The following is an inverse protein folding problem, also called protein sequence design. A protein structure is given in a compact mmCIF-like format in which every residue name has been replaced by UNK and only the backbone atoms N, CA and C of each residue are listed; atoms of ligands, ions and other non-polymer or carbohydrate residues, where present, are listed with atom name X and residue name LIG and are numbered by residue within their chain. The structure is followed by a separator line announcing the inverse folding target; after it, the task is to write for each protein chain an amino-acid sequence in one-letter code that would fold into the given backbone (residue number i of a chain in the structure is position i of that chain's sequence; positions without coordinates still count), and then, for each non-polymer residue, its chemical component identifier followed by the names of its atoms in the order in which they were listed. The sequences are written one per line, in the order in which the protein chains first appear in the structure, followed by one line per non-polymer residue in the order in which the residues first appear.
data_IF_218473372450
#
_entry.id   IF_218473372450
#
_cell.length_a   1.000
_cell.length_b   1.000
_cell.length_c   1.000
_cell.angle_alpha   90.00
_cell.angle_beta   90.00
_cell.angle_gamma   90.00
#
_symmetry.space_group_name_H-M   'P 1'
#
loop_
_entity.id
_entity.type
_entity.pdbx_description
1 polymer ?
#
# COMPACT_ATOMS: atom_id res chain seq x y z
N UNK A 1 2.32 -19.57 -17.41
CA UNK A 1 1.95 -18.29 -15.78
C UNK A 1 1.87 -16.86 -16.34
N UNK A 2 0.51 -16.16 -16.02
CA UNK A 2 1.32 -14.68 -16.04
C UNK A 2 1.70 -14.06 -15.03
N UNK A 3 2.93 -13.19 -15.72
CA UNK A 3 4.05 -12.90 -14.43
C UNK A 3 3.29 -11.36 -13.84
N UNK A 4 3.45 -11.94 -12.20
CA UNK A 4 2.44 -10.64 -11.30
C UNK A 4 2.84 -9.72 -11.04
N UNK A 5 4.49 -9.45 -11.34
CA UNK A 5 4.91 -7.91 -11.86
C UNK A 5 4.46 -6.90 -13.08
N UNK A 6 4.70 -7.66 -14.34
CA UNK A 6 3.80 -7.09 -15.22
C UNK A 6 2.08 -7.15 -15.78
N UNK A 7 1.58 -7.89 -14.74
CA UNK A 7 0.41 -7.42 -14.38
C UNK A 7 0.13 -6.35 -13.30
N UNK A 8 0.57 -6.12 -11.84
CA UNK A 8 0.69 -4.80 -11.56
C UNK A 8 1.03 -3.68 -12.39
N UNK A 9 2.07 -3.65 -13.11
CA UNK A 9 2.34 -2.57 -13.73
C UNK A 9 1.25 -2.35 -14.98
N UNK A 10 1.00 -3.26 -15.32
CA UNK A 10 -0.32 -3.13 -16.17
C UNK A 10 -1.72 -2.44 -15.61
N UNK A 11 -1.84 -3.11 -14.08
CA UNK A 11 -2.95 -2.23 -13.02
C UNK A 11 -2.88 -0.88 -12.96
N UNK A 12 -1.27 -0.42 -12.69
CA UNK A 12 -0.81 1.26 -12.42
C UNK A 12 -0.57 2.07 -13.91
N UNK A 13 -0.95 1.24 -14.89
CA UNK A 13 -0.89 2.28 -16.03
C UNK A 13 -2.41 2.59 -16.70
N UNK A 14 -2.65 3.32 -16.18
CA UNK A 14 -4.35 3.86 -16.41
C UNK A 14 -4.44 4.11 -18.05
N UNK A 15 -5.78 3.73 -18.74
CA UNK A 15 -6.18 4.52 -19.71
C UNK A 15 -6.40 5.82 -19.43
N UNK A 16 -5.85 6.86 -20.52
CA UNK A 16 -6.38 8.50 -20.71
C UNK A 16 -7.92 8.22 -21.68
N UNK A 17 -8.92 9.24 -21.06
CA UNK A 17 -10.03 9.25 -21.58
C UNK A 17 -10.61 10.59 -21.92
N UNK A 18 -10.11 12.06 -21.03
CA UNK A 18 -10.07 13.17 -21.57
C UNK A 18 -9.13 13.75 -20.72
N UNK A 19 -8.88 15.20 -21.09
CA UNK A 19 -8.35 16.04 -19.99
C UNK A 19 -8.67 15.59 -18.76
N UNK A 20 -7.60 15.12 -17.96
CA UNK A 20 -7.84 14.93 -16.07
C UNK A 20 -8.54 14.13 -16.25
N UNK A 21 -9.26 13.33 -17.07
CA UNK A 21 -10.36 12.46 -16.91
C UNK A 21 -9.55 10.56 -17.27
N UNK A 22 -9.26 9.51 -16.18
CA UNK A 22 -8.77 8.15 -16.24
C UNK A 22 -9.66 7.32 -16.15
N UNK A 23 -9.29 5.78 -16.68
CA UNK A 23 -9.94 4.58 -16.33
C UNK A 23 -8.42 3.65 -15.74
N UNK A 24 -9.09 3.02 -15.00
CA UNK A 24 -8.38 2.33 -14.35
C UNK A 24 -9.17 0.66 -14.20
N UNK A 25 -8.26 0.00 -14.50
CA UNK A 25 -9.03 -1.78 -14.29
C UNK A 25 -8.89 -2.17 -13.04
N UNK A 26 -10.48 -2.83 -12.49
CA UNK A 26 -10.89 -3.03 -10.76
C UNK A 26 -10.26 -4.22 -10.58
N UNK A 27 -10.12 -5.08 -11.47
CA UNK A 27 -9.35 -6.59 -11.13
C UNK A 27 -8.23 -6.49 -11.34
N UNK A 28 -7.68 -8.01 -10.28
CA UNK A 28 -6.13 -7.98 -10.70
C UNK A 28 -5.30 -7.49 -9.81
N UNK A 29 -5.98 -6.58 -8.51
CA UNK A 29 -4.91 -6.88 -7.46
C UNK A 29 -4.96 -7.18 -6.14
N UNK A 30 -4.69 -7.04 -5.28
CA UNK A 30 -4.27 -8.23 -3.43
C UNK A 30 -5.88 -9.03 -3.46
N UNK A 31 -7.11 -8.55 -3.86
CA UNK A 31 -8.23 -9.55 -3.69
C UNK A 31 -9.35 -9.36 -4.63
N UNK A 32 -9.97 -10.43 -4.77
CA UNK A 32 -10.99 -11.09 -5.42
C UNK A 32 -12.23 -9.90 -5.27
N UNK A 33 -12.97 -9.90 -4.18
CA UNK A 33 -14.16 -9.35 -3.35
C UNK A 33 -14.13 -7.88 -3.29
N UNK A 34 -13.04 -7.33 -3.25
CA UNK A 34 -13.23 -5.81 -3.16
C UNK A 34 -12.00 -5.00 -3.38
N UNK A 35 -12.03 -3.79 -4.45
CA UNK A 35 -10.66 -3.57 -4.88
C UNK A 35 -9.60 -2.95 -3.81
N UNK A 36 -8.82 -3.60 -3.85
CA UNK A 36 -7.56 -3.25 -2.77
C UNK A 36 -7.02 -1.69 -2.92
N UNK A 37 -7.20 -1.36 -1.45
CA UNK A 37 -6.96 0.11 -0.76
C UNK A 37 -5.53 0.40 -2.08
N UNK A 38 -4.55 -0.27 -1.82
CA UNK A 38 -3.58 0.14 -2.17
C UNK A 38 -3.34 0.31 -3.84
N UNK A 39 -4.16 -0.57 -4.81
CA UNK A 39 -4.90 -0.66 -5.97
C UNK A 39 -5.52 0.95 -6.46
N UNK A 40 -6.36 1.56 -5.28
CA UNK A 40 -7.04 2.45 -5.71
C UNK A 40 -6.12 3.78 -5.62
N UNK A 41 -5.61 3.82 -4.65
CA UNK A 41 -4.03 5.05 -4.17
C UNK A 41 -3.30 4.98 -5.51
N UNK A 42 -2.96 3.25 -5.36
CA UNK A 42 -1.70 3.73 -6.80
C UNK A 42 -2.47 4.03 -8.22
N UNK A 43 -3.63 3.80 -8.41
CA UNK A 43 -4.56 4.29 -9.27
C UNK A 43 -4.18 5.68 -9.46
N UNK A 44 -4.55 6.44 -8.59
CA UNK A 44 -5.00 7.69 -8.36
C UNK A 44 -3.71 8.39 -8.20
N UNK A 45 -2.82 8.19 -7.90
CA UNK A 45 -1.64 8.83 -8.10
C UNK A 45 -0.95 8.99 -9.35
N UNK A 46 -0.95 7.85 -9.90
CA UNK A 46 -0.98 7.23 -11.36
C UNK A 46 -1.39 8.61 -11.89
N UNK A 47 -2.98 8.73 -11.70
CA UNK A 47 -3.95 10.08 -12.69
C UNK A 47 -3.32 11.21 -12.29
N UNK A 48 -2.98 11.67 -11.11
CA UNK A 48 -2.53 12.88 -10.80
C UNK A 48 -0.82 13.16 -11.67
N UNK A 49 -0.41 11.99 -11.69
CA UNK A 49 1.09 12.16 -12.37
C UNK A 49 0.96 12.66 -13.28
N UNK A 50 0.01 12.01 -14.20
CA UNK A 50 -0.69 12.61 -15.76
C UNK A 50 -0.83 14.00 -16.19
N UNK A 51 -1.07 14.54 -14.56
CA UNK A 51 -1.14 15.97 -14.77
C UNK A 51 -0.46 17.03 -14.53
N UNK A 52 0.90 16.28 -14.09
CA UNK A 52 1.58 17.59 -13.48
C UNK A 52 3.87 16.97 -14.48
N UNK A 53 4.38 18.09 -14.52
CA UNK A 53 5.31 18.15 -15.42
C UNK A 53 6.25 18.38 -14.54
N UNK A 54 7.62 17.95 -14.76
CA UNK A 54 8.75 18.38 -14.18
C UNK A 54 8.85 18.10 -12.59
N UNK A 55 7.76 17.54 -11.78
CA UNK A 55 7.71 17.61 -10.43
C UNK A 55 7.74 16.00 -9.99
N UNK A 56 8.03 15.96 -9.07
CA UNK A 56 7.56 14.45 -8.20
C UNK A 56 7.05 15.04 -6.59
N UNK A 57 6.08 13.63 -6.56
CA UNK A 57 5.01 13.95 -5.56
C UNK A 57 6.06 13.76 -4.09
N UNK A 58 5.47 14.39 -3.82
CA UNK A 58 6.53 14.12 -1.80
C UNK A 58 5.48 14.15 -0.72
N UNK A 59 4.20 14.13 -0.87
CA UNK A 59 3.00 13.52 -0.06
C UNK A 59 2.17 13.65 -1.04
N UNK A 60 0.99 12.39 -0.48
CA UNK A 60 -0.62 12.15 -0.54
C UNK A 60 -1.08 11.97 0.44
N UNK A 61 -2.92 12.29 0.51
CA UNK A 61 -3.24 12.34 1.55
C UNK A 61 -4.93 11.28 0.97
N UNK A 62 -5.10 9.94 1.33
CA UNK A 62 -6.92 9.46 0.63
C UNK A 62 -7.43 9.68 1.65
N UNK A 63 -9.03 9.23 1.54
CA UNK A 63 -10.02 8.95 2.24
C UNK A 63 -10.52 8.18 1.38
N UNK A 64 -10.77 6.43 1.92
CA UNK A 64 -11.78 5.68 1.18
C UNK A 64 -13.21 5.76 2.05
N UNK A 65 -13.98 5.82 1.08
CA UNK A 65 -15.31 6.59 1.63
C UNK A 65 -16.29 5.10 1.47
N UNK A 66 -16.08 4.44 -0.07
CA UNK A 66 -16.91 3.01 -0.07
C UNK A 66 -15.84 1.50 -0.79
N UNK A 67 -16.18 0.66 -0.33
CA UNK A 67 -15.68 -0.49 -0.99
C UNK A 67 -15.89 -0.46 -2.50
N UNK A 68 -14.70 -0.57 -3.58
CA UNK A 68 -14.52 -0.78 -4.35
C UNK A 68 -15.24 -1.99 -5.37
N UNK A 69 -15.73 -2.27 -6.10
CA UNK A 69 -16.19 -3.29 -6.97
C UNK A 69 -14.82 -3.93 -7.81
N UNK A 70 -14.60 -5.21 -7.62
CA UNK A 70 -13.26 -5.71 -9.02
C UNK A 70 -14.25 -5.57 -9.87
N UNK A 71 -15.01 -6.12 -10.36
CA UNK A 71 -15.53 -6.81 -11.67
C UNK A 71 -16.06 -5.33 -12.67
N UNK A 72 -15.77 -3.98 -11.90
CA UNK A 72 -16.21 -2.75 -12.88
C UNK A 72 -14.94 -1.86 -12.71
N UNK A 73 -14.25 -1.00 -14.13
CA UNK A 73 -13.35 -0.25 -13.99
C UNK A 73 -13.69 0.96 -13.03
N UNK A 74 -12.63 1.45 -12.93
CA UNK A 74 -12.73 2.62 -11.82
C UNK A 74 -12.33 4.08 -12.42
N UNK A 75 -13.05 5.27 -12.34
CA UNK A 75 -13.14 6.43 -13.49
C UNK A 75 -12.30 7.34 -12.15
N UNK A 76 -11.11 7.79 -12.91
CA UNK A 76 -10.21 8.79 -11.68
C UNK A 76 -10.09 10.25 -12.29
N UNK A 77 -10.80 11.33 -12.11
CA UNK A 77 -11.27 13.03 -11.83
C UNK A 77 -10.12 13.81 -11.24
N UNK A 78 -9.20 14.20 -12.22
CA UNK A 78 -8.31 15.19 -10.90
C UNK A 78 -8.38 16.02 -11.69
N UNK A 79 -8.53 17.14 -10.03
CA UNK A 79 -8.62 18.58 -10.33
C UNK A 79 -7.05 19.13 -9.67
N UNK A 80 -7.12 20.39 -10.80
CA UNK A 80 -5.56 20.90 -10.42
C UNK A 80 -5.76 22.17 -9.57
N UNK A 81 -5.39 21.46 -8.62
CA UNK A 81 -5.92 22.92 -7.22
C UNK A 81 -5.48 24.05 -7.48
N UNK A 82 -4.06 23.57 -7.61
CA UNK A 82 -2.93 24.69 -8.13
C UNK A 82 -1.89 24.26 -8.61
N UNK A 83 -0.68 25.37 -9.51
CA UNK A 83 0.39 24.90 -10.16
C UNK A 83 0.64 26.62 -9.62
N UNK A 84 2.19 26.29 -8.62
CA UNK A 84 2.79 27.24 -7.89
C UNK A 84 4.14 26.81 -8.65
N UNK A 85 5.22 28.07 -8.22
CA UNK A 85 6.76 28.15 -8.40
C UNK A 85 7.40 26.97 -8.53
N UNK A 86 7.51 26.41 -6.84
CA UNK A 86 7.76 25.18 -7.03
C UNK A 86 6.97 24.15 -6.29
N UNK A 87 5.71 24.34 -5.99
CA UNK A 87 4.49 23.41 -5.61
C UNK A 87 3.26 23.32 -6.32
N UNK A 88 3.00 21.81 -6.50
CA UNK A 88 1.66 21.62 -7.66
C UNK A 88 0.82 21.15 -6.28
N UNK A 89 -0.17 21.28 -6.43
CA UNK A 89 -1.69 20.46 -6.05
C UNK A 89 -2.31 20.06 -6.97
N UNK A 90 -2.73 18.60 -6.13
CA UNK A 90 -3.92 17.92 -7.76
C UNK A 90 -5.34 16.94 -6.61
N UNK A 91 -6.18 17.00 -6.87
CA UNK A 91 -7.49 16.42 -5.95
C UNK A 91 -7.66 15.55 -7.12
N UNK A 92 -7.65 14.16 -6.54
CA UNK A 92 -8.51 12.96 -7.26
C UNK A 92 -9.78 12.42 -6.81
N UNK A 93 -10.47 12.59 -7.49
CA UNK A 93 -11.78 11.54 -7.01
C UNK A 93 -11.76 9.81 -7.83
N UNK A 94 -11.68 9.11 -7.32
CA UNK A 94 -11.93 7.76 -7.70
C UNK A 94 -13.44 7.43 -7.70
N UNK A 95 -14.04 6.95 -9.03
CA UNK A 95 -15.63 6.85 -9.21
C UNK A 95 -16.22 5.43 -9.83
N UNK A 96 -17.08 5.07 -8.70
CA UNK A 96 -17.48 4.27 -9.45
C UNK A 96 -19.22 3.82 -9.26
N UNK A 97 -19.55 3.63 -10.15
CA UNK A 97 -21.34 3.12 -10.28
C UNK A 97 -22.06 5.26 -10.04
N UNK A 98 -21.39 5.66 -10.19
CA UNK A 98 -21.61 7.36 -10.14
C UNK A 98 -21.29 7.86 -8.81
N UNK A 99 -20.87 6.74 -7.83
CA UNK A 99 -20.50 7.28 -6.53
C UNK A 99 -18.86 7.03 -5.93
N UNK A 100 -18.61 8.13 -5.53
CA UNK A 100 -16.78 8.44 -4.90
C UNK A 100 -16.59 7.04 -4.33
N UNK A 101 -15.50 6.18 -4.16
CA UNK A 101 -15.03 5.64 -3.79
C UNK A 101 -13.67 6.08 -2.36
N UNK A 102 -13.31 7.57 -3.53
CA UNK A 102 -11.72 7.71 -3.07
C UNK A 102 -11.96 8.79 -3.18
N UNK A 103 -11.31 9.91 -2.27
CA UNK A 103 -11.13 11.13 -2.10
C UNK A 103 -9.30 11.40 -2.09
N UNK A 104 -8.43 11.78 -2.85
CA UNK A 104 -6.95 11.84 -2.70
C UNK A 104 -6.53 13.37 -3.16
N UNK A 105 -5.59 13.92 -2.33
CA UNK A 105 -5.29 15.08 -2.68
C UNK A 105 -3.42 14.34 -2.39
N UNK A 106 -2.88 15.22 -3.65
CA UNK A 106 -1.17 14.73 -3.80
C UNK A 106 -0.67 16.28 -3.59
N UNK A 107 0.53 16.37 -3.31
CA UNK A 107 1.25 17.47 -3.90
C UNK A 107 2.44 16.97 -4.17
N UNK A 108 3.53 17.59 -5.49
CA UNK A 108 4.41 17.70 -6.07
C UNK A 108 5.53 18.86 -6.14
N UNK A 109 6.58 18.22 -6.00
CA UNK A 109 7.49 19.87 -5.61
C UNK A 109 8.88 19.09 -7.03
N UNK A 110 9.54 20.31 -7.09
CA UNK A 110 10.39 20.65 -7.89
C UNK A 110 11.88 20.02 -7.17
N UNK A 111 12.34 19.42 -7.60
CA UNK A 111 14.47 18.76 -6.68
C UNK A 111 14.66 20.41 -6.79
N UNK A 112 15.18 20.26 -5.41
CA UNK A 112 16.08 21.56 -5.09
C UNK A 112 17.00 21.09 -3.33
N UNK A 113 18.22 21.89 -3.31
CA UNK A 113 18.46 21.39 -2.43
C UNK A 113 18.16 21.74 -0.81
N UNK A 114 18.26 21.18 0.65
CA UNK A 114 17.96 21.77 1.69
C UNK A 114 18.67 21.03 2.68
N UNK A 115 17.87 21.42 3.88
CA UNK A 115 18.19 20.79 4.99
C UNK A 115 18.02 19.40 5.13
N UNK A 116 18.81 18.21 5.67
CA UNK A 116 18.98 17.01 5.90
C UNK A 116 19.35 16.64 7.08
N UNK A 117 18.12 15.92 7.58
CA UNK A 117 18.30 14.96 8.62
C UNK A 117 17.18 13.63 8.80
N UNK A 118 17.57 12.62 8.92
CA UNK A 118 16.74 11.27 8.76
C UNK A 118 16.36 10.86 10.65
N UNK A 119 15.50 9.49 11.23
CA UNK A 119 16.12 9.01 12.05
C UNK A 119 16.87 7.24 11.54
N UNK A 120 17.88 7.05 12.06
CA UNK A 120 18.24 5.94 11.76
C UNK A 120 17.49 4.79 11.24
N UNK A 121 17.45 3.81 10.43
CA UNK A 121 17.00 2.08 9.75
C UNK A 121 17.45 1.83 11.79
N UNK A 122 16.24 0.59 11.76
CA UNK A 122 16.78 -0.17 12.92
C UNK A 122 16.98 -1.45 12.62
N UNK A 123 17.90 -2.01 13.19
CA UNK A 123 18.62 -3.08 12.88
C UNK A 123 17.43 -4.46 12.88
N UNK A 124 17.80 -5.06 11.75
CA UNK A 124 16.76 -5.61 11.34
C UNK A 124 17.19 -7.49 11.00
N UNK A 125 17.08 -8.13 10.72
CA UNK A 125 17.51 -9.44 10.86
C UNK A 125 17.38 -9.44 8.70
N UNK A 126 18.32 -9.72 8.52
CA UNK A 126 18.99 -9.75 6.98
C UNK A 126 17.84 -10.79 6.07
N UNK A 127 17.22 -9.85 5.27
CA UNK A 127 15.48 -10.59 4.59
C UNK A 127 16.39 -12.02 4.01
N UNK A 128 17.62 -12.16 3.18
CA UNK A 128 17.86 -13.55 2.71
C UNK A 128 17.86 -14.57 3.55
N UNK A 129 18.05 -14.42 4.90
CA UNK A 129 17.94 -15.31 5.67
C UNK A 129 16.50 -15.59 6.31
N UNK A 130 15.55 -15.01 6.04
CA UNK A 130 14.24 -14.87 6.55
C UNK A 130 13.42 -16.20 5.18
N UNK A 131 12.17 -16.44 5.86
CA UNK A 131 11.82 -17.57 5.01
C UNK A 131 11.14 -16.37 3.76
N UNK A 132 10.59 -17.13 2.75
CA UNK A 132 10.49 -16.63 1.33
C UNK A 132 8.80 -16.24 1.59
N UNK A 133 8.52 -15.73 0.86
CA UNK A 133 6.99 -15.53 0.68
C UNK A 133 6.12 -16.95 0.03
N UNK A 134 6.98 -17.46 -0.57
CA UNK A 134 6.40 -18.52 -1.23
C UNK A 134 5.97 -19.77 -0.11
N UNK A 135 7.71 -19.66 0.50
CA UNK A 135 7.48 -20.84 1.73
C UNK A 135 6.27 -20.61 2.89
N UNK A 136 6.15 -19.02 3.40
CA UNK A 136 5.04 -18.66 4.45
C UNK A 136 3.79 -18.89 3.77
N UNK A 137 3.68 -19.16 2.77
CA UNK A 137 2.07 -19.24 2.06
C UNK A 137 1.90 -20.74 1.88
N UNK A 138 3.20 -21.15 2.01
CA UNK A 138 2.71 -22.54 1.18
C UNK A 138 2.07 -23.23 2.84
N UNK A 139 3.22 -22.77 4.07
CA UNK A 139 2.69 -23.23 5.69
C UNK A 139 1.65 -22.79 5.51
N UNK A 140 1.22 -21.69 5.56
CA UNK A 140 -0.47 -21.00 5.04
C UNK A 140 -1.30 -21.60 4.94
N UNK A 141 -0.94 -21.90 3.72
CA UNK A 141 -1.82 -23.05 3.01
C UNK A 141 -2.48 -24.42 3.51
N UNK A 142 -0.99 -25.11 3.92
CA UNK A 142 -1.34 -26.46 4.60
C UNK A 142 -2.43 -26.03 5.68
N UNK A 143 -2.63 -25.45 6.72
CA UNK A 143 -3.11 -25.14 7.82
C UNK A 143 -4.79 -23.98 7.52
N UNK A 144 -4.91 -23.62 6.17
CA UNK A 144 -5.97 -23.00 5.77
C UNK A 144 -7.12 -23.88 5.69
N UNK A 145 -7.97 -23.58 5.41
CA UNK A 145 -9.63 -24.15 4.74
C UNK A 145 -9.58 -24.16 2.94
N UNK A 146 -9.90 -25.44 2.71
CA UNK A 146 -9.41 -25.76 1.80
C UNK A 146 -10.11 -24.27 0.14
N UNK A 147 -11.26 -23.83 0.87
CA UNK A 147 -11.73 -22.89 0.22
C UNK A 147 -10.60 -21.52 -0.03
N UNK A 148 -10.10 -21.45 0.81
CA UNK A 148 -8.86 -19.96 0.90
C UNK A 148 -7.37 -20.30 0.12
N UNK A 149 -6.96 -21.60 -0.37
CA UNK A 149 -6.20 -22.07 -0.45
C UNK A 149 -5.49 -21.33 -1.89
N UNK A 150 -6.78 -22.06 -2.55
CA UNK A 150 -5.96 -21.01 -3.44
C UNK A 150 -5.93 -19.56 -3.63
N UNK A 151 -6.60 -18.56 -2.78
CA UNK A 151 -6.48 -17.34 -2.85
C UNK A 151 -4.96 -17.08 -2.27
N UNK A 152 -4.77 -18.03 -0.61
CA UNK A 152 -3.07 -17.83 -0.61
C UNK A 152 -2.13 -17.70 -1.24
N UNK A 153 -2.30 -19.06 -1.89
CA UNK A 153 -1.25 -19.50 -3.04
C UNK A 153 -1.11 -18.88 -4.02
N UNK A 154 -2.21 -18.06 -4.83
CA UNK A 154 -2.08 -16.76 -5.69
C UNK A 154 -1.20 -16.24 -5.66
N UNK A 155 -0.08 -16.34 -6.73
CA UNK A 155 1.08 -15.56 -7.08
C UNK A 155 1.04 -14.03 -6.44
N UNK A 156 1.89 -13.12 -6.45
CA UNK A 156 1.96 -11.83 -6.08
C UNK A 156 3.01 -11.36 -6.49
N UNK A 157 3.03 -9.58 -6.71
CA UNK A 157 4.47 -9.16 -7.58
C UNK A 157 4.97 -8.50 -6.34
N UNK A 158 4.42 -8.56 -5.00
CA UNK A 158 5.89 -7.97 -3.93
C UNK A 158 6.30 -9.47 -3.29
N UNK A 159 7.39 -9.26 -2.91
CA UNK A 159 7.65 -9.92 -1.62
C UNK A 159 7.63 -9.29 -0.45
N UNK A 160 7.53 -10.21 0.73
CA UNK A 160 6.93 -9.91 1.57
C UNK A 160 7.84 -10.88 2.69
N UNK A 161 8.46 -10.24 3.89
CA UNK A 161 9.23 -11.26 4.27
C UNK A 161 9.86 -10.49 6.09
N UNK A 162 8.07 -10.95 6.83
CA UNK A 162 8.39 -10.29 8.41
C UNK A 162 9.67 -10.92 9.32
N UNK A 163 9.76 -9.84 9.66
CA UNK A 163 11.14 -9.85 10.60
C UNK A 163 11.10 -10.66 12.00
N UNK A 164 9.89 -10.91 12.56
CA UNK A 164 9.65 -11.44 13.82
C UNK A 164 8.61 -13.13 13.05
N UNK A 165 8.64 -13.84 14.08
CA UNK A 165 7.91 -15.22 14.17
C UNK A 165 5.98 -14.44 14.69
N UNK A 166 5.57 -14.19 13.78
CA UNK A 166 3.96 -14.26 13.71
C UNK A 166 2.99 -15.03 13.30
N UNK A 167 1.99 -15.82 13.88
CA UNK A 167 1.36 -16.41 12.82
C UNK A 167 0.21 -15.97 12.71
N UNK A 168 -0.38 -15.12 11.61
CA UNK A 168 -1.46 -14.98 11.32
C UNK A 168 -2.86 -15.98 11.48
N UNK A 169 -2.99 -17.30 11.49
CA UNK A 169 -3.68 -17.92 11.05
C UNK A 169 -4.03 -18.43 12.99
N UNK A 170 -2.88 -18.27 13.89
CA UNK A 170 -3.32 -18.58 15.55
C UNK A 170 -2.29 -17.70 15.97
N UNK A 171 -2.57 -16.41 15.83
CA UNK A 171 -2.18 -14.83 16.39
C UNK A 171 -2.43 -14.93 18.11
N UNK A 172 -1.14 -14.54 18.84
CA UNK A 172 -1.38 -14.51 20.01
C UNK A 172 -0.66 -13.08 20.36
N UNK A 173 -1.48 -12.00 21.65
CA UNK A 173 -0.74 -10.84 21.32
C UNK A 173 0.36 -10.63 21.42
N UNK A 174 0.92 -9.56 20.95
CA UNK A 174 1.77 -9.08 20.53
C UNK A 174 2.59 -7.71 20.56
N UNK A 175 3.78 -7.41 21.07
CA UNK A 175 3.94 -5.56 20.45
C UNK A 175 3.18 -5.04 19.48
N UNK A 176 3.03 -3.67 19.38
CA UNK A 176 1.82 -2.91 19.03
C UNK A 176 3.26 -2.59 17.55
N UNK A 177 4.89 -3.06 17.71
CA UNK A 177 5.28 -2.87 16.87
C UNK A 177 5.83 -3.93 16.06
N UNK A 178 6.27 -3.69 15.06
CA UNK A 178 6.88 -4.82 14.03
C UNK A 178 7.42 -4.32 12.79
N UNK A 179 8.17 -5.29 12.29
CA UNK A 179 8.85 -4.76 10.45
C UNK A 179 8.34 -5.89 9.59
N UNK A 180 9.04 -5.42 8.08
CA UNK A 180 8.81 -6.34 7.31
C UNK A 180 9.36 -5.80 6.38
N UNK A 181 10.28 -7.02 5.96
CA UNK A 181 11.15 -6.41 4.65
C UNK A 181 10.18 -6.67 3.01
N UNK A 182 10.47 -5.70 2.34
CA UNK A 182 9.20 -5.82 1.32
C UNK A 182 10.30 -5.65 -0.47
N UNK A 183 9.68 -5.87 -1.31
CA UNK A 183 10.13 -5.74 -3.03
C UNK A 183 9.15 -6.14 -3.57
N UNK A 184 9.85 -5.96 -5.31
CA UNK A 184 8.95 -6.20 -5.83
C UNK A 184 9.57 -7.80 -6.42
N UNK A 185 9.29 -9.00 -6.94
CA UNK A 185 9.73 -10.49 -6.75
C UNK A 185 10.89 -10.01 -7.72
N UNK A 186 10.54 -9.08 -9.30
CA UNK A 186 11.48 -8.81 -10.29
C UNK A 186 11.59 -7.42 -9.97
N UNK A 187 13.63 -6.74 -10.38
CA UNK A 187 13.09 -5.67 -10.85
C UNK A 187 12.44 -4.92 -12.01
N UNK A 188 12.11 -3.94 -12.34
CA UNK A 188 11.97 -3.41 -13.49
C UNK A 188 12.95 -2.11 -13.44
N UNK A 189 13.73 -2.69 -14.41
CA UNK A 189 14.88 -1.32 -15.15
C UNK A 189 14.16 -0.19 -15.77
N UNK A 190 15.23 0.73 -15.66
CA UNK A 190 14.66 2.26 -15.72
C UNK A 190 13.33 2.41 -15.76
N UNK A 191 12.60 2.15 -14.83
CA UNK A 191 11.28 2.47 -14.23
C UNK A 191 11.54 3.79 -13.89
N UNK A 192 10.50 4.80 -14.01
CA UNK A 192 10.35 6.22 -13.92
C UNK A 192 10.31 6.64 -12.68
N UNK A 193 10.57 7.53 -12.32
CA UNK A 193 10.38 7.86 -10.56
C UNK A 193 8.73 8.03 -10.33
N UNK A 194 8.05 8.31 -11.03
CA UNK A 194 6.42 8.14 -10.77
C UNK A 194 5.99 6.76 -11.15
N UNK A 195 6.13 6.02 -11.48
CA UNK A 195 5.66 4.51 -11.13
C UNK A 195 6.40 3.74 -10.26
N UNK A 196 7.84 4.32 -9.42
CA UNK A 196 8.29 3.63 -8.25
C UNK A 196 7.49 4.00 -7.22
N UNK A 197 7.41 5.38 -7.38
CA UNK A 197 6.06 5.89 -6.31
C UNK A 197 4.69 5.61 -6.30
N UNK A 198 4.11 5.09 -7.62
CA UNK A 198 2.74 4.34 -7.57
C UNK A 198 3.39 2.58 -6.97
N UNK A 199 3.64 2.18 -7.63
CA UNK A 199 4.54 0.39 -7.08
C UNK A 199 4.52 0.51 -5.78
N UNK A 200 5.22 1.73 -5.12
CA UNK A 200 5.48 1.75 -3.63
C UNK A 200 4.36 2.22 -3.04
N UNK A 201 3.49 2.91 -2.95
CA UNK A 201 2.08 3.52 -2.82
C UNK A 201 0.90 2.37 -2.79
N UNK A 202 1.11 1.42 -3.69
CA UNK A 202 0.40 -0.14 -3.74
C UNK A 202 1.00 -0.95 -2.49
N UNK A 203 2.07 -1.12 -2.23
CA UNK A 203 2.76 -2.10 -1.62
C UNK A 203 2.47 -1.56 0.38
N UNK A 204 2.31 -0.17 -0.03
CA UNK A 204 2.69 0.32 1.74
C UNK A 204 1.11 0.11 2.07
N UNK A 205 0.36 0.09 1.45
CA UNK A 205 -1.30 -0.74 1.81
C UNK A 205 -1.11 -1.79 2.32
N UNK A 206 -0.12 -3.08 1.71
CA UNK A 206 0.25 -4.58 2.66
C UNK A 206 0.53 -3.88 4.00
N UNK A 207 -0.08 -4.93 4.78
CA UNK A 207 0.08 -5.18 6.42
C UNK A 207 0.28 -4.37 7.52
N UNK A 208 0.29 -2.89 6.71
CA UNK A 208 -0.14 -1.66 7.92
C UNK A 208 -0.80 -1.82 8.55
N UNK A 209 -2.43 -1.84 8.10
CA UNK A 209 -3.41 -2.33 8.78
C UNK A 209 -3.28 -3.39 10.07
N UNK A 210 -3.03 -4.22 9.78
CA UNK A 210 -2.77 -5.33 10.70
C UNK A 210 -1.58 -5.11 12.15
N UNK A 211 -0.78 -4.25 12.11
CA UNK A 211 -0.40 -3.53 13.01
C UNK A 211 -1.18 -3.41 13.93
N UNK A 212 -2.21 -2.92 13.91
CA UNK A 212 -2.97 -2.43 15.37
C UNK A 212 -3.71 -3.49 16.38
N UNK A 213 -4.15 -5.03 15.21
CA UNK A 213 -4.49 -5.78 15.77
C UNK A 213 -4.00 -6.92 16.89
N UNK A 214 -2.39 -7.23 16.29
CA UNK A 214 -1.05 -7.85 16.92
C UNK A 214 -1.34 -7.20 18.58
N UNK A 215 -1.49 -6.35 19.08
CA UNK A 215 -1.74 -6.11 21.21
C UNK A 215 -3.00 -6.90 21.21
N UNK A 216 -4.03 -7.23 20.39
CA UNK A 216 -5.41 -8.07 20.90
C UNK A 216 -5.35 -9.12 20.54
N UNK A 217 -3.90 -10.48 20.26
CA UNK A 217 -3.87 -11.62 19.57
C UNK A 217 -4.88 -11.76 18.63
N UNK A 218 -4.97 -10.49 17.76
CA UNK A 218 -6.14 -10.60 16.40
C UNK A 218 -5.38 -10.49 15.53
N UNK A 219 -6.14 -11.43 13.64
CA UNK A 219 -5.67 -11.34 12.89
C UNK A 219 -6.61 -10.73 11.72
N UNK A 220 -6.42 -10.36 10.56
CA UNK A 220 -7.03 -10.14 9.49
C UNK A 220 -7.84 -11.69 8.79
N UNK A 221 -7.08 -12.52 9.57
CA UNK A 221 -6.96 -13.98 8.74
C UNK A 221 -8.11 -15.02 9.32
N UNK A 222 -8.38 -14.67 10.64
CA UNK A 222 -9.02 -15.34 11.47
C UNK A 222 -10.63 -15.21 10.94
N UNK A 223 -10.87 -13.69 10.96
CA UNK A 223 -12.35 -14.07 10.54
C UNK A 223 -13.12 -13.34 11.36
N UNK A 224 -12.71 -12.91 12.70
CA UNK A 224 -13.38 -12.14 13.83
C UNK A 224 -13.33 -10.89 14.01
N UNK A 225 -12.51 -9.91 13.06
CA UNK A 225 -12.38 -8.90 12.66
C UNK A 225 -13.44 -8.43 11.65
N UNK A 226 -14.24 -7.38 11.23
CA UNK A 226 -14.64 -6.35 10.60
C UNK A 226 -13.52 -5.50 10.42
N UNK A 227 -12.71 -5.30 9.13
CA UNK A 227 -11.53 -4.97 8.78
C UNK A 227 -11.62 -3.79 7.70
N UNK A 228 -11.37 -2.48 7.52
CA UNK A 228 -11.65 -1.51 6.50
C UNK A 228 -10.19 -0.06 6.97
N UNK A 229 -9.82 -0.16 5.60
CA UNK A 229 -9.17 1.40 5.73
C UNK A 229 -10.00 2.68 5.58
N UNK A 230 -9.60 3.55 6.40
CA UNK A 230 -10.14 4.87 6.39
C UNK A 230 -9.84 5.81 5.79
N UNK A 231 -8.36 5.90 5.88
CA UNK A 231 -7.52 6.97 4.78
C UNK A 231 -6.27 6.19 5.08
N UNK A 232 -5.36 6.92 3.83
CA UNK A 232 -4.28 6.15 4.36
C UNK A 232 -3.07 7.67 3.34
N UNK A 233 -2.14 7.73 3.83
CA UNK A 233 -0.88 9.42 4.07
C UNK A 233 0.14 8.39 3.71
N UNK A 234 1.00 9.40 2.52
CA UNK A 234 2.35 8.69 2.17
C UNK A 234 3.34 10.11 2.19
N UNK A 235 4.16 10.47 2.69
CA UNK A 235 5.27 11.32 2.51
C UNK A 235 6.56 10.82 1.90
N UNK A 236 6.90 10.83 0.39
CA UNK A 236 7.82 10.79 -0.19
C UNK A 236 9.40 11.82 0.16
N UNK A 237 10.56 10.72 0.80
CA UNK A 237 11.65 11.33 1.52
C UNK A 237 12.72 11.90 0.52
N UNK A 238 12.98 11.12 -0.55
CA UNK A 238 13.67 10.32 -1.28
C UNK A 238 13.50 9.45 -2.10
N UNK A 239 14.48 9.17 -3.03
CA UNK A 239 14.49 8.41 -4.47
C UNK A 239 14.04 6.92 -4.32
N UNK A 240 12.76 5.91 -5.02
CA UNK A 240 12.89 4.96 -4.74
C UNK A 240 12.79 4.06 -5.87
N UNK A 241 13.74 2.76 -5.17
CA UNK A 241 13.84 1.80 -6.16
C UNK A 241 13.13 0.74 -5.52
N UNK A 242 11.89 0.12 -5.91
CA UNK A 242 11.48 -1.05 -5.31
C UNK A 242 11.56 -2.29 -5.96
N UNK A 243 12.30 -1.95 -6.58
CA UNK A 243 12.84 -3.43 -7.15
C UNK A 243 13.85 -4.15 -6.23
N UNK A 244 14.34 -3.26 -4.92
CA UNK A 244 15.33 -3.33 -4.15
C UNK A 244 14.70 -3.60 -2.53
N UNK A 245 14.89 -4.28 -2.06
CA UNK A 245 14.90 -4.51 -0.32
C UNK A 245 14.64 -3.41 0.10
N UNK A 246 13.68 -3.04 0.60
CA UNK A 246 13.04 -1.93 1.82
C UNK A 246 11.97 -2.55 3.28
N UNK A 247 13.10 -2.26 3.85
CA UNK A 247 12.75 -2.17 5.22
C UNK A 247 11.15 -1.55 5.56
N UNK A 248 10.07 -1.79 5.76
CA UNK A 248 9.19 -1.68 6.55
C UNK A 248 8.79 -1.24 8.17
N UNK A 249 9.01 -0.47 8.75
CA UNK A 249 9.10 -0.38 10.21
C UNK A 249 7.47 0.00 10.92
N UNK A 250 6.81 -0.62 11.07
CA UNK A 250 5.46 -0.13 11.34
C UNK A 250 4.97 -0.25 12.86
N UNK A 251 4.10 0.58 13.39
CA UNK A 251 3.92 0.57 14.89
C UNK A 251 1.78 1.13 15.06
N UNK A 252 1.71 0.72 16.01
CA UNK A 252 0.29 1.15 16.48
C UNK A 252 0.37 2.03 17.58
N UNK A 253 0.42 3.00 17.55
CA UNK A 253 0.07 4.07 18.91
C UNK A 253 -1.04 3.90 19.84
N UNK A 254 -2.28 3.91 18.85
CA UNK A 254 -3.36 3.45 19.45
C UNK A 254 -4.62 2.99 18.89
N UNK A 255 -5.23 1.99 19.75
CA UNK A 255 -6.76 1.26 19.14
C UNK A 255 -7.89 1.47 20.26
N UNK A 256 -9.19 1.78 19.61
CA UNK A 256 -10.01 1.76 20.34
C UNK A 256 -11.56 2.79 19.75
N UNK A 257 -12.81 2.62 20.41
CA UNK A 257 -14.35 3.04 19.98
C UNK A 257 -14.31 2.45 18.05
N UNK A 258 -13.73 1.06 17.74
CA UNK A 258 -13.89 0.30 16.61
C UNK A 258 -12.75 1.03 15.72
N UNK A 259 -11.28 1.74 16.31
CA UNK A 259 -11.19 2.07 15.28
C UNK A 259 -9.03 1.83 15.68
N UNK A 260 -8.43 1.62 14.41
CA UNK A 260 -7.09 1.64 15.15
C UNK A 260 -6.04 2.46 14.32
N UNK A 261 -4.86 3.60 14.54
CA UNK A 261 -4.16 4.25 13.72
C UNK A 261 -2.63 3.63 13.82
N UNK A 262 -1.86 3.14 12.45
CA UNK A 262 -0.96 2.59 12.06
C UNK A 262 -0.23 3.49 11.03
N UNK A 263 1.02 3.72 12.28
CA UNK A 263 2.17 4.46 11.06
C UNK A 263 3.37 3.61 11.06
N UNK A 264 4.43 3.96 9.54
CA UNK A 264 5.14 2.99 9.28
C UNK A 264 6.01 4.22 8.47
N UNK A 265 7.62 3.63 8.67
CA UNK A 265 9.11 4.34 8.25
C UNK A 265 9.12 2.75 7.24
N UNK A 266 9.50 3.57 5.87
CA UNK A 266 10.25 2.94 4.76
C UNK A 266 11.32 3.49 4.57
N UNK A 267 12.55 2.28 5.11
CA UNK A 267 14.14 2.78 4.69
C UNK A 267 14.74 1.20 3.86
N UNK A 268 15.14 2.40 2.56
CA UNK A 268 15.92 1.06 1.70
C UNK A 268 17.18 0.39 2.74
N UNK A 269 17.47 -0.73 1.51
CA UNK A 269 18.12 -1.30 2.32
C UNK A 269 19.67 -0.40 2.96
N UNK A 270 20.05 0.30 2.35
CA UNK A 270 21.73 1.09 2.69
C UNK A 270 20.62 2.05 4.08
N UNK A 271 20.16 2.26 4.21
CA UNK A 271 19.27 3.13 5.83
C UNK A 271 18.74 3.84 5.30
N UNK A 272 18.59 4.60 4.06
CA UNK A 272 17.74 5.96 3.63
C UNK A 272 16.71 5.73 3.86
N UNK A 273 15.85 6.51 4.29
CA UNK A 273 14.39 6.96 4.53
C UNK A 273 13.58 7.06 3.54
N UNK A 274 13.36 6.84 3.00
CA UNK A 274 12.49 6.63 1.57
C UNK A 274 11.34 7.42 1.51
N UNK A 275 10.65 6.89 3.17
CA UNK A 275 9.00 7.14 2.78
C UNK A 275 8.69 7.08 4.27
N UNK A 276 7.52 7.85 4.49
CA UNK A 276 6.72 7.79 5.88
C UNK A 276 5.17 7.57 5.38
N UNK A 277 4.75 6.59 6.33
CA UNK A 277 3.03 5.88 5.92
C UNK A 277 2.03 6.49 7.07
N UNK A 278 1.05 6.55 7.56
CA UNK A 278 0.10 6.48 8.23
C UNK A 278 -1.02 6.11 7.75
N UNK A 279 -2.20 5.79 8.55
CA UNK A 279 -3.20 5.07 8.45
C UNK A 279 -4.10 4.76 9.26
N UNK A 280 -5.11 5.45 9.66
CA UNK A 280 -6.61 4.97 10.17
C UNK A 280 -7.70 3.61 9.49
N UNK A 281 -7.74 2.80 10.36
CA UNK A 281 -8.34 1.61 9.61
C UNK A 281 -9.94 1.28 11.01
N UNK A 282 -11.17 1.01 10.48
CA UNK A 282 -11.96 0.34 11.20
C UNK A 282 -11.72 -0.79 11.51
N UNK A 283 -11.44 -1.39 12.72
CA UNK A 283 -11.41 -2.10 13.42
C UNK A 283 -12.27 -3.35 14.76
N UNK A 284 -13.20 -3.22 14.01
CA UNK A 284 -14.51 -4.02 14.91
C UNK A 284 -14.27 -6.09 14.71
N UNK A 285 -15.06 -6.02 15.97
CA UNK A 285 -14.88 -7.64 16.62
C UNK A 285 -16.10 -7.94 15.49
N UNK A 286 -15.98 -9.22 14.84
CA UNK A 286 -17.42 -9.50 13.99
C UNK A 286 -18.34 -10.08 15.68
N UNK A 287 -19.60 -9.37 15.78
CA UNK A 287 -20.24 -10.46 16.57
C UNK A 287 -21.26 -11.33 16.20
N UNK A 288 -20.67 -12.42 16.70
CA UNK A 288 -21.70 -13.34 16.56
C UNK A 288 -23.49 -12.78 16.40
N UNK A 289 -23.80 -13.30 14.82
CA UNK A 289 -25.57 -12.67 15.31
C UNK A 289 -26.29 -14.11 15.58
#
# INVERSE_FOLDING_TARGET
MTDPVATLLDLLDIEPLELNLYRGKGSGGETSKRIFGGQVVGQALSAAYHTVEGRSCHSLHAYFMRPGDPSRPVIYEVDRARDGGSFTTRRVIAIQNGKQILNMAASFHVDEPGLHHQHDMPTATDPETLPTRAEAKAKMAARAPEARRADILRPSPIELRPTDDYDPLTPNPSPDGHSVWFRLTRPVPDAPAWMQHCLLTYASDLHLMGTGLRPHGKSIFTGEMMIASLDHAIWFHAPVDFGNWHLYVMDSPWTGAGRGVNRGLIYAADGTLVASTAQEGLMRPVTPG
#
